data_IF_724963214730
#
_entry.id   IF_724963214730
#
_cell.length_a   1.000
_cell.length_b   1.000
_cell.length_c   1.000
_cell.angle_alpha   90.00
_cell.angle_beta   90.00
_cell.angle_gamma   90.00
#
_symmetry.space_group_name_H-M   'P 1'
#
loop_
_entity.id
_entity.type
_entity.pdbx_description
1 polymer ?
#
# COMPACT_ATOMS: atom_id res chain seq x y z
N UNK A 1 6.49 -16.27 -8.34
CA UNK A 1 5.92 -14.91 -8.83
C UNK A 1 6.17 -14.42 -7.34
N UNK A 2 6.96 -13.01 -7.62
CA UNK A 2 7.54 -12.27 -6.57
C UNK A 2 6.30 -11.79 -5.90
N UNK A 3 6.24 -11.44 -4.75
CA UNK A 3 5.50 -11.07 -3.44
C UNK A 3 4.70 -9.42 -4.39
N UNK A 4 5.79 -9.12 -4.47
CA UNK A 4 5.61 -7.51 -4.65
C UNK A 4 4.56 -7.48 -6.20
N UNK A 5 4.66 -8.34 -6.97
CA UNK A 5 3.98 -8.24 -8.25
C UNK A 5 2.71 -8.96 -8.00
N UNK A 6 2.53 -9.72 -7.18
CA UNK A 6 1.19 -10.39 -6.69
C UNK A 6 0.24 -9.43 -6.05
N UNK A 7 1.09 -8.49 -5.19
CA UNK A 7 0.36 -7.34 -4.26
C UNK A 7 -0.17 -6.37 -5.82
N UNK A 8 0.47 -6.17 -6.58
CA UNK A 8 0.21 -5.18 -7.38
C UNK A 8 -0.70 -5.25 -8.49
N UNK A 9 -0.79 -7.13 -8.64
CA UNK A 9 -1.54 -7.56 -9.88
C UNK A 9 -3.16 -7.15 -9.10
N UNK A 10 -3.13 -7.63 -7.84
CA UNK A 10 -4.49 -7.19 -7.11
C UNK A 10 -5.15 -6.38 -7.07
N UNK A 11 -3.94 -5.11 -6.85
CA UNK A 11 -4.56 -3.73 -6.62
C UNK A 11 -4.64 -3.39 -8.24
N UNK A 12 -3.98 -3.55 -8.87
CA UNK A 12 -4.58 -3.46 -10.54
C UNK A 12 -5.92 -3.67 -10.93
N UNK A 13 -6.19 -4.83 -10.32
CA UNK A 13 -7.52 -5.63 -10.72
C UNK A 13 -8.76 -4.42 -9.60
N UNK A 14 -8.18 -3.62 -8.84
CA UNK A 14 -9.29 -3.13 -7.75
C UNK A 14 -9.58 -4.12 -6.66
N UNK A 15 -8.98 -5.39 -6.60
CA UNK A 15 -8.86 -6.14 -5.35
C UNK A 15 -8.23 -5.81 -3.95
N UNK A 16 -8.41 -4.39 -3.97
CA UNK A 16 -8.06 -3.72 -2.71
C UNK A 16 -8.73 -3.20 -1.75
N UNK A 17 -8.53 -2.55 -0.45
CA UNK A 17 -9.81 -1.93 0.41
C UNK A 17 -8.62 -0.95 1.64
N UNK A 18 -9.02 -0.24 2.04
CA UNK A 18 -8.22 0.33 3.16
C UNK A 18 -9.42 0.11 4.39
N UNK A 19 -8.47 -0.47 5.29
CA UNK A 19 -8.81 0.19 7.17
C UNK A 19 -9.66 1.00 7.01
N UNK A 20 -10.58 1.48 8.19
CA UNK A 20 -10.93 2.83 8.61
C UNK A 20 -9.52 3.69 9.09
N UNK A 21 -8.75 2.50 9.98
CA UNK A 21 -7.49 3.33 10.25
C UNK A 21 -6.46 3.74 9.09
N UNK A 22 -6.48 3.19 7.99
CA UNK A 22 -5.46 3.36 7.06
C UNK A 22 -6.65 4.66 6.12
N UNK A 23 -7.58 4.97 6.29
CA UNK A 23 -8.45 5.83 5.09
C UNK A 23 -8.03 7.01 6.13
N UNK A 24 -8.30 7.49 7.27
CA UNK A 24 -8.04 8.17 7.66
C UNK A 24 -6.75 8.63 7.98
N UNK A 25 -5.34 7.88 8.03
CA UNK A 25 -3.99 8.46 7.89
C UNK A 25 -3.78 8.86 6.82
N UNK A 26 -4.51 8.41 5.43
CA UNK A 26 -4.44 8.80 3.96
C UNK A 26 -4.98 10.11 4.16
N UNK A 27 -6.21 10.09 4.29
CA UNK A 27 -6.93 12.09 4.74
C UNK A 27 -6.30 12.94 5.54
N UNK A 28 -5.22 12.06 5.87
CA UNK A 28 -4.77 13.10 7.19
C UNK A 28 -3.38 13.67 6.27
N UNK A 29 -2.79 12.89 5.11
CA UNK A 29 -1.73 12.99 5.03
C UNK A 29 -2.04 13.92 3.48
N UNK A 30 -3.03 13.91 3.35
CA UNK A 30 -4.35 14.32 1.70
C UNK A 30 -3.93 13.71 0.65
N UNK A 31 -3.79 12.07 1.12
CA UNK A 31 -3.67 11.30 0.01
C UNK A 31 -5.29 11.03 -0.32
N UNK A 32 -5.85 10.36 -1.69
CA UNK A 32 -6.72 9.77 -1.80
C UNK A 32 -6.48 7.85 -2.10
N UNK A 33 -7.32 7.45 -2.21
CA UNK A 33 -7.40 6.48 -2.39
C UNK A 33 -6.69 5.71 -3.51
N UNK A 34 -6.73 6.87 -4.71
CA UNK A 34 -5.71 6.51 -6.52
C UNK A 34 -4.20 6.78 -5.62
N UNK A 35 -4.12 7.22 -4.95
CA UNK A 35 -2.42 8.08 -4.69
C UNK A 35 -2.05 6.65 -3.82
N UNK A 36 -3.03 5.84 -2.80
CA UNK A 36 -2.34 4.38 -2.53
C UNK A 36 -2.58 3.73 -3.03
N UNK A 37 -3.08 3.54 -4.52
CA UNK A 37 -3.10 2.21 -5.40
C UNK A 37 -1.88 2.77 -6.66
N UNK A 38 -1.68 3.74 -7.17
CA UNK A 38 -0.45 4.19 -7.47
C UNK A 38 0.67 4.28 -6.69
N UNK A 39 1.16 4.54 -5.17
CA UNK A 39 1.84 3.96 -4.30
C UNK A 39 2.47 2.48 -4.50
N UNK A 40 1.26 1.81 -4.72
CA UNK A 40 1.27 0.63 -4.66
C UNK A 40 2.00 -0.01 -5.84
N UNK A 41 1.57 0.27 -7.17
CA UNK A 41 1.94 -0.17 -8.80
C UNK A 41 3.08 0.63 -8.74
N UNK A 42 3.43 1.39 -8.19
CA UNK A 42 4.81 2.28 -8.55
C UNK A 42 6.07 1.63 -7.07
N UNK A 43 5.27 0.93 -6.43
CA UNK A 43 6.58 0.90 -5.29
C UNK A 43 7.11 -0.71 -5.17
N UNK A 44 7.66 -0.59 -4.02
CA UNK A 44 9.02 -1.95 -3.96
C UNK A 44 9.04 -2.39 -2.77
N UNK A 45 8.87 -3.30 -2.48
CA UNK A 45 9.02 -3.77 -0.40
C UNK A 45 9.99 -3.63 -0.25
N UNK A 46 9.98 -2.46 1.60
CA UNK A 46 11.15 -1.90 1.80
C UNK A 46 11.11 -3.45 3.21
N UNK A 47 9.63 -3.33 3.21
CA UNK A 47 10.29 -4.49 4.72
C UNK A 47 9.10 -4.94 4.74
N UNK A 48 9.31 -6.35 5.52
CA UNK A 48 8.67 -7.98 5.53
C UNK A 48 8.41 -8.41 7.05
N UNK A 49 7.16 -8.40 7.37
CA UNK A 49 6.86 -8.90 8.75
C UNK A 49 6.48 -10.19 8.33
N UNK A 50 7.51 -11.66 8.03
CA UNK A 50 6.80 -12.96 7.45
C UNK A 50 5.73 -13.47 8.82
N UNK A 51 5.82 -13.15 10.03
CA UNK A 51 4.67 -13.83 10.99
C UNK A 51 3.21 -13.29 10.71
N UNK A 52 3.40 -11.84 10.19
CA UNK A 52 1.86 -11.61 10.17
C UNK A 52 1.89 -11.31 8.98
N UNK A 53 2.47 -12.05 7.94
CA UNK A 53 2.34 -11.66 6.22
C UNK A 53 2.44 -10.64 5.70
N UNK A 54 2.48 -9.65 6.39
CA UNK A 54 2.33 -7.90 6.29
C UNK A 54 3.83 -7.23 5.51
N UNK A 55 3.92 -6.55 4.58
CA UNK A 55 4.70 -6.11 3.80
C UNK A 55 4.59 -4.62 4.21
N UNK A 56 5.65 -3.73 3.76
CA UNK A 56 5.66 -2.08 3.47
C UNK A 56 5.72 -1.75 2.33
N UNK A 57 4.79 -1.62 1.13
CA UNK A 57 5.60 -0.94 0.49
C UNK A 57 5.85 0.52 0.14
N UNK A 58 6.94 0.98 -0.52
CA UNK A 58 7.38 2.23 -0.77
C UNK A 58 7.34 2.47 -2.38
N UNK A 59 6.20 4.00 -2.63
CA UNK A 59 6.12 4.00 -4.00
C UNK A 59 6.02 5.56 -4.17
N UNK A 60 5.35 5.86 -4.86
CA UNK A 60 4.63 7.21 -5.66
C UNK A 60 3.41 7.33 -5.17
N UNK A 61 2.86 8.51 -4.80
CA UNK A 61 1.56 9.07 -5.56
C UNK A 61 1.51 10.30 -6.24
N UNK A 62 0.40 9.77 -6.56
CA UNK A 62 -0.10 10.42 -8.08
C UNK A 62 0.86 11.97 -8.50
N UNK A 63 0.57 12.76 -7.11
CA UNK A 63 1.62 14.12 -7.05
C UNK A 63 2.97 13.86 -6.70
N UNK A 64 3.70 12.65 -7.17
CA UNK A 64 4.71 12.51 -7.14
C UNK A 64 5.15 12.27 -5.27
N UNK A 65 4.20 12.70 -4.38
CA UNK A 65 5.18 12.74 -3.46
C UNK A 65 5.41 11.40 -2.80
N UNK A 66 6.45 10.80 -2.19
CA UNK A 66 6.51 9.12 -1.87
C UNK A 66 5.86 9.05 -0.70
N UNK A 67 5.13 7.98 -0.53
CA UNK A 67 3.94 6.97 -0.14
C UNK A 67 4.56 5.81 0.34
N UNK A 68 3.99 5.51 1.70
CA UNK A 68 3.94 3.89 2.28
C UNK A 68 3.36 3.51 3.02
N UNK A 69 2.83 2.08 2.33
CA UNK A 69 1.75 1.62 2.04
C UNK A 69 2.23 0.45 3.20
N UNK A 70 1.48 0.09 4.28
CA UNK A 70 1.44 -1.22 4.68
C UNK A 70 0.38 -2.47 4.32
N UNK A 71 0.79 -3.56 3.78
CA UNK A 71 -0.70 -4.27 3.58
C UNK A 71 -0.29 -5.34 3.76
N UNK A 72 -0.94 -6.51 3.56
CA UNK A 72 -1.44 -7.77 3.50
C UNK A 72 -2.46 -8.28 2.82
N UNK A 73 -2.08 -9.47 2.28
CA UNK A 73 -2.73 -10.00 1.43
C UNK A 73 -3.97 -11.19 2.38
N UNK A 74 -5.17 -11.09 1.77
CA UNK A 74 -6.42 -11.70 3.14
C UNK A 74 -6.46 -12.95 2.06
N UNK A 75 -7.07 -13.98 2.99
CA UNK A 75 -7.46 -15.12 2.58
C UNK A 75 -8.50 -15.28 1.60
N UNK A 76 -9.53 -14.57 1.52
CA UNK A 76 -10.41 -13.85 0.07
C UNK A 76 -9.51 -13.36 -1.21
N UNK A 77 -8.00 -13.46 -1.38
CA UNK A 77 -7.47 -12.29 -2.45
C UNK A 77 -7.27 -11.20 -2.63
N UNK A 78 -7.01 -10.44 -1.54
CA UNK A 78 -7.51 -9.11 -1.47
C UNK A 78 -6.14 -8.14 -0.42
N UNK A 79 -5.56 -6.99 -1.39
CA UNK A 79 -4.68 -6.24 -0.49
C UNK A 79 -5.45 -5.70 0.54
N UNK A 80 -5.23 -6.06 2.02
CA UNK A 80 -5.98 -5.23 2.94
C UNK A 80 -4.83 -3.98 3.44
N UNK A 81 -5.03 -2.97 3.21
CA UNK A 81 -4.18 -1.66 3.46
C UNK A 81 -4.58 -1.51 5.11
N UNK A 82 -3.44 -1.25 5.72
CA UNK A 82 -3.20 -0.73 7.35
C UNK A 82 -3.07 0.17 7.42
N UNK A 83 -1.69 0.92 6.59
CA UNK A 83 -0.95 1.84 7.57
C UNK A 83 -1.00 2.21 6.00
N UNK A 84 -1.05 3.84 6.02
CA UNK A 84 -0.52 4.67 5.09
C UNK A 84 -0.29 5.95 5.49
N UNK A 85 1.23 6.39 4.56
CA UNK A 85 1.50 7.54 5.53
C UNK A 85 2.89 8.01 4.38
N UNK A 86 3.37 9.23 4.43
CA UNK A 86 3.98 10.09 3.49
C UNK A 86 5.90 9.68 4.04
N UNK A 87 6.21 9.20 2.79
CA UNK A 87 7.62 8.65 3.49
C UNK A 87 8.56 9.85 3.26
N UNK A 88 9.05 10.51 3.52
CA UNK A 88 9.58 11.59 3.96
C UNK A 88 11.06 11.30 4.16
N UNK A 89 12.23 10.97 3.39
CA UNK A 89 13.35 10.93 3.66
C UNK A 89 14.15 11.85 3.99
N UNK A 90 15.12 11.63 5.27
CA UNK A 90 15.65 13.34 5.48
C UNK A 90 17.19 13.31 5.59
#
# INVERSE_FOLDING_TARGET
MSKIKQIQGLARNGLYYLTEHADEEAVAEAFDIYDVEHGILTGKIRRTWPREGTFEVVGSALDGRRIGVVCRITVGGKVRVITVYEDNPK
#
